data_IF_517097537240
#
_entry.id   IF_517097537240
#
_cell.length_a   1.000
_cell.length_b   1.000
_cell.length_c   1.000
_cell.angle_alpha   90.00
_cell.angle_beta   90.00
_cell.angle_gamma   90.00
#
_symmetry.space_group_name_H-M   'P 1'
#
loop_
_entity.id
_entity.type
_entity.pdbx_description
1 polymer ?
#
# COMPACT_ATOMS: atom_id res chain seq x y z
N UNK A 1 -35.84 22.43 62.01
CA UNK A 1 -35.63 21.81 60.74
C UNK A 1 -34.56 20.87 60.03
N UNK A 2 -34.96 20.12 59.60
CA UNK A 2 -34.57 18.80 59.34
C UNK A 2 -33.51 18.85 57.81
N UNK A 3 -31.92 18.72 57.80
CA UNK A 3 -30.91 18.82 57.49
C UNK A 3 -31.04 17.99 56.14
N UNK A 4 -31.04 19.06 55.49
CA UNK A 4 -31.38 18.15 53.27
C UNK A 4 -29.46 17.53 52.79
N UNK A 5 -29.02 17.57 53.74
CA UNK A 5 -27.59 16.86 52.94
C UNK A 5 -27.38 15.32 52.66
N UNK A 6 -28.47 14.39 52.52
CA UNK A 6 -27.78 12.95 52.75
C UNK A 6 -28.65 11.76 52.05
N UNK A 7 -29.39 11.92 50.63
CA UNK A 7 -29.63 11.62 50.02
C UNK A 7 -29.16 11.14 48.32
N UNK A 8 -28.20 11.37 48.16
CA UNK A 8 -27.36 10.39 46.52
C UNK A 8 -27.67 8.96 46.35
N UNK A 9 -28.71 9.17 45.46
CA UNK A 9 -29.22 7.74 45.04
C UNK A 9 -28.33 7.17 44.41
N UNK A 10 -28.04 5.66 45.01
CA UNK A 10 -26.91 4.67 44.35
C UNK A 10 -27.00 4.69 43.50
N UNK A 11 -28.46 3.97 42.83
CA UNK A 11 -28.94 3.32 41.74
C UNK A 11 -28.70 4.12 40.66
N UNK A 12 -28.37 5.77 40.43
CA UNK A 12 -28.30 5.95 39.02
C UNK A 12 -26.71 6.34 39.36
N UNK A 13 -25.82 6.26 40.11
CA UNK A 13 -24.79 6.24 40.08
C UNK A 13 -23.90 5.10 39.71
N UNK A 14 -24.79 3.86 39.67
CA UNK A 14 -24.06 2.18 39.09
C UNK A 14 -24.69 2.07 37.70
N UNK A 15 -25.46 2.79 37.37
CA UNK A 15 -25.89 2.98 35.50
C UNK A 15 -25.24 4.34 35.12
N UNK A 16 -24.82 4.66 35.68
CA UNK A 16 -23.23 5.81 34.77
C UNK A 16 -22.31 5.28 34.54
N UNK A 17 -21.62 4.45 35.97
CA UNK A 17 -20.32 3.61 35.95
C UNK A 17 -20.45 2.30 35.05
N UNK A 18 -21.75 1.85 34.54
CA UNK A 18 -21.52 0.94 34.11
C UNK A 18 -21.83 1.36 32.44
N UNK A 19 -22.14 2.34 32.04
CA UNK A 19 -22.23 3.40 30.67
C UNK A 19 -20.75 3.47 30.06
N UNK A 20 -20.31 4.19 31.09
CA UNK A 20 -18.87 4.84 30.89
C UNK A 20 -17.98 3.52 31.08
N UNK A 21 -17.81 2.82 31.93
CA UNK A 21 -17.39 1.62 31.59
C UNK A 21 -17.37 1.07 30.29
N UNK A 22 -18.26 0.62 29.98
CA UNK A 22 -18.85 0.04 28.29
C UNK A 22 -18.37 1.21 27.16
N UNK A 23 -18.44 2.45 27.70
CA UNK A 23 -17.83 3.26 26.43
C UNK A 23 -16.17 3.44 26.35
N UNK A 24 -15.47 3.04 27.26
CA UNK A 24 -14.46 3.14 27.69
C UNK A 24 -13.73 1.71 27.08
N UNK A 25 -15.06 0.75 27.24
CA UNK A 25 -13.91 -0.47 26.85
C UNK A 25 -14.40 -0.23 24.85
N UNK A 26 -15.56 0.31 24.39
CA UNK A 26 -15.52 0.51 23.00
C UNK A 26 -14.47 1.10 22.78
N UNK A 27 -14.19 2.30 23.22
CA UNK A 27 -13.19 3.44 22.70
C UNK A 27 -11.62 2.67 22.92
N UNK A 28 -11.47 1.71 23.64
CA UNK A 28 -10.23 0.66 24.19
C UNK A 28 -9.95 -0.23 22.66
N UNK A 29 -11.15 -0.45 22.16
CA UNK A 29 -10.97 -1.88 21.25
C UNK A 29 -10.79 -1.16 19.87
N UNK A 30 -11.63 0.06 19.75
CA UNK A 30 -11.08 0.94 18.33
C UNK A 30 -9.76 1.34 18.13
N UNK A 31 -9.29 2.09 19.31
CA UNK A 31 -7.70 2.16 19.13
C UNK A 31 -7.26 1.24 19.08
N UNK A 32 -7.25 -0.17 19.71
CA UNK A 32 -6.75 -1.20 19.53
C UNK A 32 -6.89 -1.85 17.96
N UNK A 33 -8.05 -1.78 17.46
CA UNK A 33 -7.98 -1.97 16.00
C UNK A 33 -7.44 -1.16 15.18
N UNK A 34 -7.58 0.22 15.58
CA UNK A 34 -6.45 1.42 14.34
C UNK A 34 -5.32 0.92 14.98
N UNK A 35 -4.69 0.96 15.87
CA UNK A 35 -3.30 0.32 16.21
C UNK A 35 -2.87 -1.29 15.59
N UNK A 36 -3.83 -1.90 15.34
CA UNK A 36 -3.14 -3.12 14.79
C UNK A 36 -3.76 -3.35 12.85
N UNK A 37 -4.21 -2.45 12.93
CA UNK A 37 -4.78 -1.92 10.92
C UNK A 37 -3.06 -1.03 10.63
N UNK A 38 -2.33 -0.61 11.63
CA UNK A 38 -1.35 0.69 11.70
C UNK A 38 -0.04 -0.10 11.36
N UNK A 39 -0.26 -1.40 11.95
CA UNK A 39 0.84 -2.35 12.43
C UNK A 39 0.89 -3.17 10.94
N UNK A 40 -0.49 -3.09 10.06
CA UNK A 40 -0.16 -4.10 9.39
C UNK A 40 0.05 -3.50 7.92
N UNK A 41 0.65 -2.16 7.99
CA UNK A 41 1.39 -1.82 7.08
C UNK A 41 2.82 -1.76 7.06
N UNK A 42 2.97 -2.70 6.95
CA UNK A 42 4.41 -2.82 7.16
C UNK A 42 5.03 -3.18 5.64
N UNK A 43 5.67 -1.93 5.31
CA UNK A 43 6.34 -2.21 4.39
C UNK A 43 7.29 -4.03 4.72
N UNK A 44 7.41 -4.81 3.30
CA UNK A 44 8.06 -6.16 3.59
C UNK A 44 9.51 -5.94 3.81
N UNK A 45 10.73 -5.98 4.74
CA UNK A 45 11.43 -6.18 4.31
C UNK A 45 12.31 -6.67 3.15
N UNK A 46 12.73 -6.17 2.34
CA UNK A 46 13.38 -6.97 1.03
C UNK A 46 13.94 -8.48 1.36
N UNK A 47 13.58 -9.38 0.35
CA UNK A 47 13.87 -10.77 1.19
C UNK A 47 15.50 -11.25 1.02
N UNK A 48 16.01 -12.11 1.54
CA UNK A 48 17.23 -12.67 1.79
C UNK A 48 17.83 -12.52 0.29
N UNK A 49 18.81 -11.60 -0.23
CA UNK A 49 19.66 -11.94 -1.82
C UNK A 49 19.65 -12.95 -2.13
N UNK A 50 19.73 -14.13 -1.39
CA UNK A 50 20.16 -15.62 -2.11
C UNK A 50 19.04 -16.07 -2.58
N UNK A 51 18.04 -15.81 -2.05
CA UNK A 51 16.45 -15.95 -2.74
C UNK A 51 16.32 -15.68 -4.04
N UNK A 52 16.84 -15.55 -5.20
CA UNK A 52 17.16 -15.01 -6.67
C UNK A 52 15.66 -14.84 -6.92
N UNK A 53 14.87 -15.98 -7.13
CA UNK A 53 13.45 -15.83 -7.80
C UNK A 53 12.40 -14.62 -6.56
N UNK A 54 12.37 -15.26 -5.51
CA UNK A 54 11.80 -14.21 -3.99
C UNK A 54 12.21 -12.44 -4.81
N UNK A 55 13.73 -12.67 -4.38
CA UNK A 55 14.01 -10.88 -4.75
C UNK A 55 13.89 -10.56 -6.39
N UNK A 56 13.82 -11.34 -7.41
CA UNK A 56 12.87 -10.20 -8.41
C UNK A 56 11.93 -10.26 -8.46
N UNK A 57 11.35 -11.08 -7.88
CA UNK A 57 9.68 -10.49 -7.46
C UNK A 57 9.34 -9.87 -7.02
N UNK A 58 10.49 -9.56 -6.09
CA UNK A 58 10.09 -7.98 -4.77
C UNK A 58 10.62 -6.86 -5.72
N UNK A 59 11.86 -7.30 -6.60
CA UNK A 59 11.62 -5.96 -7.38
C UNK A 59 10.77 -5.11 -8.10
N UNK A 60 10.80 -6.30 -8.61
CA UNK A 60 9.20 -6.22 -9.65
C UNK A 60 7.74 -5.49 -9.05
N UNK A 61 7.80 -5.93 -8.06
CA UNK A 61 6.58 -5.76 -7.29
C UNK A 61 6.65 -3.73 -6.70
N UNK A 62 7.89 -3.66 -6.72
CA UNK A 62 8.10 -2.50 -5.66
C UNK A 62 8.83 -1.39 -6.65
N UNK A 63 9.20 -1.53 -8.14
CA UNK A 63 9.55 -0.66 -8.76
C UNK A 63 8.32 0.74 -9.55
N UNK A 64 7.72 1.51 -9.27
CA UNK A 64 6.51 2.28 -9.85
C UNK A 64 7.37 2.78 -11.70
N UNK A 65 9.01 2.89 -12.14
CA UNK A 65 9.68 3.36 -13.61
C UNK A 65 9.77 1.59 -13.39
N UNK A 66 10.50 1.42 -15.18
CA UNK A 66 11.81 0.54 -15.39
C UNK A 66 12.30 1.22 -16.75
N UNK A 67 13.62 1.00 -16.99
CA UNK A 67 14.18 1.03 -18.02
C UNK A 67 14.10 0.44 -19.49
N UNK A 68 13.10 0.22 -20.50
CA UNK A 68 13.23 -0.18 -21.41
C UNK A 68 13.99 -0.11 -22.88
N UNK A 69 14.49 -1.12 -23.30
CA UNK A 69 15.41 -0.66 -24.50
C UNK A 69 14.71 -1.58 -26.06
N UNK A 70 14.38 -1.13 -26.33
CA UNK A 70 14.03 -1.18 -28.11
C UNK A 70 15.19 -1.06 -29.19
N UNK A 71 14.83 -2.26 -30.68
CA UNK A 71 16.16 -1.92 -31.41
C UNK A 71 15.10 -0.75 -32.58
N UNK A 72 15.87 0.55 -32.27
CA UNK A 72 14.99 1.60 -32.79
C UNK A 72 14.82 1.90 -34.17
N UNK A 73 13.79 2.26 -34.91
CA UNK A 73 13.30 2.61 -35.93
C UNK A 73 13.60 4.33 -36.76
N UNK A 74 14.05 5.10 -35.42
CA UNK A 74 14.14 6.29 -35.89
C UNK A 74 15.47 6.26 -36.54
N UNK A 75 15.40 7.68 -37.67
CA UNK A 75 16.58 7.94 -38.89
C UNK A 75 17.87 7.90 -38.35
N UNK A 76 18.03 8.60 -37.09
CA UNK A 76 19.19 8.83 -36.57
C UNK A 76 20.59 7.55 -35.86
N UNK A 77 19.41 6.40 -35.16
CA UNK A 77 19.43 5.61 -34.40
C UNK A 77 19.17 4.46 -34.70
N UNK A 78 18.62 4.04 -36.42
CA UNK A 78 18.15 2.83 -36.67
C UNK A 78 19.16 1.86 -36.43
N UNK A 79 18.53 0.87 -36.24
CA UNK A 79 18.45 -0.70 -35.89
C UNK A 79 20.02 -0.42 -34.64
N UNK A 80 20.02 0.66 -33.66
CA UNK A 80 20.60 0.47 -32.65
C UNK A 80 19.71 0.33 -31.64
N UNK A 81 20.46 0.02 -30.40
CA UNK A 81 19.36 -0.11 -29.12
C UNK A 81 18.71 1.14 -28.63
N UNK A 82 17.85 1.65 -28.11
CA UNK A 82 17.53 3.16 -27.85
C UNK A 82 16.63 2.80 -26.40
N UNK A 83 16.85 3.45 -25.57
CA UNK A 83 16.36 3.12 -24.14
C UNK A 83 15.54 4.59 -23.39
N UNK A 84 14.17 3.85 -23.20
CA UNK A 84 13.17 4.99 -22.39
C UNK A 84 12.92 4.14 -21.40
N UNK A 85 12.44 5.28 -20.66
CA UNK A 85 11.86 5.04 -18.87
C UNK A 85 10.08 4.92 -19.14
N UNK A 86 10.06 4.00 -17.97
CA UNK A 86 8.18 3.94 -18.97
C UNK A 86 7.66 3.76 -17.29
N UNK A 87 6.79 3.98 -17.29
CA UNK A 87 6.00 3.82 -15.71
C UNK A 87 5.32 2.04 -15.91
N UNK A 88 5.74 1.51 -14.73
CA UNK A 88 5.08 0.26 -14.98
C UNK A 88 4.42 -0.86 -13.57
N UNK A 89 3.51 -1.51 -13.41
CA UNK A 89 2.77 -2.02 -12.71
C UNK A 89 2.63 -3.81 -12.80
N UNK A 90 2.95 -4.16 -11.80
CA UNK A 90 2.86 -6.00 -11.92
C UNK A 90 1.43 -6.10 -11.39
N UNK A 91 0.37 -5.02 -10.77
CA UNK A 91 -0.53 -5.41 -10.19
C UNK A 91 -1.16 -4.32 -8.73
N UNK A 92 -1.95 -4.28 -8.08
CA UNK A 92 -1.86 -3.49 -6.73
C UNK A 92 -1.20 -4.11 -5.56
N UNK A 93 -1.18 -2.96 -4.95
CA UNK A 93 -0.56 -3.29 -3.11
C UNK A 93 -1.30 -4.95 -2.94
N UNK A 94 -0.39 -5.88 -2.57
CA UNK A 94 -0.42 -6.93 -2.25
C UNK A 94 -1.32 -8.04 -3.17
N UNK A 95 -1.28 -7.72 -4.46
CA UNK A 95 -1.73 -8.74 -5.32
C UNK A 95 -0.73 -8.80 -6.40
N UNK A 96 0.70 -8.12 -6.79
CA UNK A 96 1.54 -8.48 -7.68
C UNK A 96 1.84 -9.53 -8.56
N UNK A 97 1.78 -9.67 -9.29
CA UNK A 97 1.47 -11.09 -10.44
C UNK A 97 3.31 -11.22 -10.80
N UNK A 98 3.65 -9.85 -10.74
CA UNK A 98 5.41 -10.22 -11.56
C UNK A 98 5.36 -10.16 -12.77
N UNK A 99 3.84 -9.81 -13.54
CA UNK A 99 4.18 -9.45 -14.92
C UNK A 99 4.15 -8.32 -15.52
N UNK A 100 5.18 -7.30 -15.78
CA UNK A 100 4.93 -5.84 -15.82
C UNK A 100 4.23 -5.29 -16.82
N UNK A 101 3.22 -4.37 -16.77
CA UNK A 101 2.19 -4.08 -17.41
C UNK A 101 2.98 -2.87 -17.64
N UNK A 102 3.32 -2.18 -19.15
CA UNK A 102 3.56 -0.94 -19.44
C UNK A 102 2.55 0.01 -20.52
N UNK A 103 2.07 1.14 -19.42
CA UNK A 103 1.02 1.78 -20.70
C UNK A 103 2.05 2.51 -21.88
N UNK A 104 2.06 2.84 -23.14
CA UNK A 104 2.62 3.08 -23.83
C UNK A 104 1.87 3.88 -25.01
N UNK A 105 1.84 4.73 -25.49
CA UNK A 105 1.56 5.06 -27.15
C UNK A 105 2.28 4.64 -28.04
N UNK A 106 1.59 4.02 -29.40
CA UNK A 106 2.13 4.81 -30.72
C UNK A 106 2.56 5.77 -30.97
N UNK A 107 2.97 6.75 -30.81
CA UNK A 107 3.43 8.02 -31.01
C UNK A 107 4.91 8.25 -30.12
N UNK A 108 4.77 7.39 -28.97
CA UNK A 108 6.34 7.49 -28.14
C UNK A 108 7.50 6.25 -28.92
N UNK A 109 8.76 6.80 -28.90
CA UNK A 109 9.64 6.64 -29.52
C UNK A 109 9.84 5.03 -29.28
N UNK A 110 9.62 3.94 -28.46
CA UNK A 110 9.83 2.75 -27.75
C UNK A 110 8.53 2.13 -28.67
N UNK A 111 7.23 2.92 -29.09
CA UNK A 111 5.91 2.69 -28.75
C UNK A 111 6.27 2.72 -30.58
N UNK A 112 6.94 3.14 -31.63
CA UNK A 112 6.92 3.51 -32.51
C UNK A 112 7.92 1.66 -33.17
N UNK A 113 8.71 1.81 -32.56
CA UNK A 113 9.80 0.82 -32.62
C UNK A 113 9.11 -0.36 -32.38
N UNK A 114 8.35 -0.96 -31.21
CA UNK A 114 7.42 -2.06 -31.24
C UNK A 114 6.43 -2.07 -32.78
N UNK A 115 5.75 -1.14 -33.79
CA UNK A 115 4.75 -1.15 -34.37
C UNK A 115 5.12 -1.80 -35.66
N UNK A 116 6.60 -2.24 -35.89
CA UNK A 116 6.96 -2.91 -36.83
C UNK A 116 7.17 -4.27 -37.53
#
# INVERSE_FOLDING_TARGET
MLNANHYTVPRFKAHTKVITNMLSKTLFLASLRFALAAITVINSDPPNPQLKALSARYVIHNVDWVSIATISTLPFAKSYPFTNIKSMSDGPISQGTGIPYILMTGIDFSGKDLEV
#
